data_IF_776681672815
#
_entry.id   IF_776681672815
#
_cell.length_a   1.000
_cell.length_b   1.000
_cell.length_c   1.000
_cell.angle_alpha   90.00
_cell.angle_beta   90.00
_cell.angle_gamma   90.00
#
_symmetry.space_group_name_H-M   'P 1'
#
loop_
_entity.id
_entity.type
_entity.pdbx_description
1 polymer ?
#
# COMPACT_ATOMS: atom_id res chain seq x y z
N UNK A 1 -5.29 -9.52 42.63
CA UNK A 1 -5.25 -9.71 41.90
C UNK A 1 -5.47 -9.13 41.27
N UNK A 2 -5.23 -9.23 42.10
CA UNK A 2 -5.36 -9.70 40.56
C UNK A 2 -5.24 -9.62 40.07
N UNK A 3 -4.82 -9.16 40.41
CA UNK A 3 -4.72 -9.39 39.57
C UNK A 3 -4.82 -9.26 38.50
N UNK A 4 -4.05 -8.89 39.14
CA UNK A 4 -4.09 -8.65 38.08
C UNK A 4 -4.61 -8.90 37.18
N UNK A 5 -3.96 -8.54 37.95
CA UNK A 5 -4.41 -8.55 36.98
C UNK A 5 -4.25 -8.33 35.83
N UNK A 6 -4.02 -8.21 36.34
CA UNK A 6 -3.91 -7.83 35.32
C UNK A 6 -3.80 -7.25 34.66
N UNK A 7 -3.58 -7.47 34.54
CA UNK A 7 -3.58 -7.73 34.08
C UNK A 7 -3.39 -7.43 33.26
N UNK A 8 -3.40 -7.42 34.09
CA UNK A 8 -3.50 -7.07 32.81
C UNK A 8 -3.18 -7.23 31.92
N UNK A 9 -3.36 -7.02 32.59
CA UNK A 9 -2.87 -7.11 31.60
C UNK A 9 -2.75 -6.75 31.20
N UNK A 10 -2.53 -6.97 31.50
CA UNK A 10 -2.63 -6.83 30.37
C UNK A 10 -2.61 -6.62 29.65
N UNK A 11 -2.38 -6.47 30.03
CA UNK A 11 -2.15 -6.77 29.08
C UNK A 11 -2.32 -6.30 28.26
N UNK A 12 -1.84 -6.48 28.40
CA UNK A 12 -2.27 -6.56 28.06
C UNK A 12 -2.22 -6.14 27.60
N UNK A 13 -1.57 -6.05 27.60
CA UNK A 13 -1.66 -5.77 26.76
C UNK A 13 -1.54 -5.21 26.02
N UNK A 14 -1.19 -5.15 26.05
CA UNK A 14 -0.87 -5.13 24.46
C UNK A 14 -0.81 -4.47 24.37
N UNK A 15 -0.09 -4.99 24.31
CA UNK A 15 0.11 -4.52 23.32
C UNK A 15 -0.16 -4.46 22.63
N UNK A 16 -0.04 -3.89 22.59
CA UNK A 16 -0.23 -3.93 21.62
C UNK A 16 -0.62 -3.32 21.17
N UNK A 17 -1.10 -3.11 21.01
CA UNK A 17 -1.19 -2.49 20.31
C UNK A 17 -0.59 -2.04 19.26
N UNK A 18 0.51 -2.23 18.71
CA UNK A 18 1.09 -2.30 17.79
C UNK A 18 0.38 -2.91 17.00
N UNK A 19 0.11 -4.08 17.17
CA UNK A 19 -0.06 -4.81 15.71
C UNK A 19 -1.13 -4.29 15.04
N UNK A 20 -2.13 -2.91 15.14
CA UNK A 20 -2.66 -2.00 14.03
C UNK A 20 -1.89 -1.36 13.60
N UNK A 21 -0.76 -1.22 13.76
CA UNK A 21 0.11 -0.16 12.51
C UNK A 21 0.83 -1.39 11.56
N UNK A 22 0.27 -2.38 11.84
CA UNK A 22 1.26 -3.36 10.25
C UNK A 22 -0.21 -4.02 9.64
N UNK A 23 -1.60 -3.64 10.16
CA UNK A 23 -2.59 -3.99 9.16
C UNK A 23 -2.49 -2.51 8.04
N UNK A 24 -3.05 -3.06 7.05
CA UNK A 24 -3.65 -2.30 5.69
C UNK A 24 -4.82 -1.80 6.64
N UNK A 25 -5.29 -0.52 6.26
CA UNK A 25 -6.86 0.23 6.47
C UNK A 25 -7.46 -0.64 5.33
N UNK A 26 -7.38 -0.91 4.42
CA UNK A 26 -8.03 -1.55 3.40
C UNK A 26 -7.84 -2.33 2.74
N UNK A 27 -8.35 -3.16 1.50
CA UNK A 27 -7.53 -4.00 0.57
C UNK A 27 -7.11 -3.77 -0.56
N UNK A 28 -5.78 -3.40 -0.98
CA UNK A 28 -5.37 -3.02 -2.44
C UNK A 28 -4.99 -5.17 -2.81
N UNK A 29 -5.33 -5.16 -4.35
CA UNK A 29 -4.55 -5.70 -4.83
C UNK A 29 -4.30 -5.47 -6.15
N UNK A 30 -3.18 -6.17 -6.75
CA UNK A 30 -2.49 -5.76 -8.13
C UNK A 30 -2.09 -6.71 -8.75
N UNK A 31 -2.48 -7.07 -9.76
CA UNK A 31 -1.85 -8.20 -11.07
C UNK A 31 -2.59 -9.43 -10.45
N UNK A 32 -3.80 -9.24 -9.57
CA UNK A 32 -4.56 -10.32 -8.56
C UNK A 32 -3.76 -10.44 -7.60
N UNK A 33 -2.83 -9.78 -7.56
CA UNK A 33 -2.01 -10.58 -5.78
C UNK A 33 -2.45 -9.25 -5.00
N UNK A 34 -2.91 -9.85 -3.84
CA UNK A 34 -3.22 -9.14 -2.78
C UNK A 34 -2.42 -8.72 -1.84
N UNK A 35 -2.05 -7.34 -1.37
CA UNK A 35 -1.42 -7.09 -0.83
C UNK A 35 -0.90 -7.50 0.59
N UNK A 36 -0.29 -7.94 0.74
CA UNK A 36 0.01 -8.70 2.46
C UNK A 36 1.12 -7.63 3.62
N UNK A 37 0.59 -7.60 4.66
CA UNK A 37 0.68 -6.82 6.01
C UNK A 37 2.11 -7.47 5.83
N UNK A 38 2.54 -5.99 6.27
CA UNK A 38 4.02 -6.06 6.84
C UNK A 38 4.77 -4.40 7.11
N UNK A 39 5.83 -4.56 7.91
CA UNK A 39 6.47 -3.09 8.61
C UNK A 39 7.57 -3.21 8.00
N UNK A 40 8.26 -2.17 7.63
CA UNK A 40 7.23 -0.80 7.31
C UNK A 40 6.28 -0.72 6.41
N UNK A 41 6.36 -1.41 5.21
CA UNK A 41 5.63 -1.44 4.40
C UNK A 41 4.79 -2.81 4.15
N UNK A 42 3.37 -2.65 3.56
CA UNK A 42 2.54 -4.02 2.79
C UNK A 42 3.68 -4.42 1.95
N UNK A 43 3.10 -5.76 1.26
CA UNK A 43 3.80 -5.94 0.21
C UNK A 43 3.20 -6.59 -1.08
N UNK A 44 3.18 -6.42 -2.69
CA UNK A 44 2.88 -7.28 -3.19
C UNK A 44 4.14 -8.19 -3.45
N UNK A 45 4.06 -9.64 -3.49
CA UNK A 45 5.11 -10.59 -3.43
C UNK A 45 5.73 -11.07 -4.65
N UNK A 46 5.13 -11.03 -5.56
CA UNK A 46 5.64 -11.29 -7.01
C UNK A 46 5.65 -10.65 -8.19
N UNK A 47 6.65 -10.27 -8.89
CA UNK A 47 6.78 -8.93 -9.84
C UNK A 47 5.65 -8.96 -10.81
N UNK A 48 4.98 -8.01 -11.10
CA UNK A 48 3.72 -7.68 -12.23
C UNK A 48 3.94 -6.79 -13.21
N UNK A 49 3.23 -7.30 -13.92
CA UNK A 49 3.44 -6.61 -15.18
C UNK A 49 2.99 -4.68 -15.17
N UNK A 50 3.77 -4.10 -15.89
CA UNK A 50 3.93 -2.70 -16.14
C UNK A 50 2.18 -1.95 -15.92
N UNK A 51 1.59 -3.02 -17.16
CA UNK A 51 -0.17 -2.30 -16.87
C UNK A 51 -0.99 -3.34 -15.93
N UNK A 52 -0.61 -4.05 -14.98
CA UNK A 52 -1.54 -4.62 -14.31
C UNK A 52 -2.49 -4.12 -13.54
N UNK A 53 -3.98 -5.01 -13.47
CA UNK A 53 -4.64 -4.15 -12.90
C UNK A 53 -4.79 -3.82 -10.93
N UNK A 54 -4.99 -2.46 -10.67
CA UNK A 54 -4.58 -2.13 -9.43
C UNK A 54 -6.13 -1.99 -9.07
N UNK A 55 -6.84 -2.91 -7.47
CA UNK A 55 -8.03 -2.77 -7.00
C UNK A 55 -7.78 -2.27 -5.50
N UNK A 56 -8.48 -1.99 -5.18
CA UNK A 56 -8.71 -0.91 -3.99
C UNK A 56 -9.92 -0.91 -3.42
N UNK A 57 -10.09 -1.69 -2.53
CA UNK A 57 -11.62 -1.33 -1.55
C UNK A 57 -11.46 -0.20 -0.62
N UNK A 58 -12.40 0.29 -1.06
CA UNK A 58 -12.87 1.47 -0.71
C UNK A 58 -14.70 2.13 -0.80
N UNK A 59 -14.86 2.87 0.34
CA UNK A 59 -16.48 2.95 0.15
C UNK A 59 -16.48 4.69 -0.53
N UNK A 60 -15.43 5.27 -0.11
CA UNK A 60 -15.03 6.94 -1.05
C UNK A 60 -15.29 6.50 -2.49
N UNK A 61 -15.42 7.90 -3.22
CA UNK A 61 -15.98 8.32 -4.77
C UNK A 61 -14.43 8.53 -5.14
N UNK A 62 -13.77 8.41 -4.56
CA UNK A 62 -12.20 9.21 -5.02
C UNK A 62 -10.77 8.27 -3.99
N UNK A 63 -10.02 7.80 -5.00
CA UNK A 63 -8.64 7.01 -4.63
C UNK A 63 -7.71 7.82 -4.83
N UNK A 64 -6.74 7.90 -4.40
CA UNK A 64 -5.62 8.88 -4.73
C UNK A 64 -4.55 7.72 -4.82
N UNK A 65 -3.45 7.80 -5.91
CA UNK A 65 -2.36 6.31 -5.73
C UNK A 65 -1.13 7.14 -6.15
N UNK A 66 -0.41 7.65 -5.35
CA UNK A 66 0.86 7.94 -6.20
C UNK A 66 2.08 6.46 -5.72
N UNK A 67 3.03 6.43 -6.88
CA UNK A 67 4.04 5.71 -7.20
C UNK A 67 5.57 5.79 -7.25
N UNK A 68 6.01 5.99 -6.20
CA UNK A 68 7.37 6.55 -6.55
C UNK A 68 8.18 5.51 -6.40
N UNK A 69 9.86 5.49 -7.58
CA UNK A 69 10.24 4.63 -7.28
C UNK A 69 11.23 4.97 -6.40
N UNK A 70 12.18 3.02 -5.91
CA UNK A 70 12.74 3.50 -4.34
C UNK A 70 14.18 2.37 -4.85
N UNK A 71 15.34 2.17 -4.32
CA UNK A 71 16.19 1.64 -4.92
C UNK A 71 15.99 0.20 -3.73
N UNK A 72 17.32 -0.50 -4.02
CA UNK A 72 17.51 -1.63 -3.23
C UNK A 72 17.25 -1.86 -1.58
N UNK A 73 17.47 -0.29 -0.78
CA UNK A 73 16.59 -0.28 0.59
C UNK A 73 15.55 0.00 0.59
N UNK A 74 14.66 0.24 -0.39
CA UNK A 74 13.48 1.12 0.07
C UNK A 74 12.83 2.26 0.11
N UNK A 75 14.56 3.34 -0.15
CA UNK A 75 14.56 4.38 -0.81
C UNK A 75 14.18 5.46 -2.12
N UNK A 76 13.79 6.12 -1.73
CA UNK A 76 13.13 7.41 -3.27
C UNK A 76 14.37 7.27 -3.95
N UNK A 77 14.22 7.03 -4.57
CA UNK A 77 15.79 7.27 -5.78
C UNK A 77 15.67 8.71 -6.29
N UNK A 78 16.58 9.20 -6.12
CA UNK A 78 16.89 10.83 -6.30
C UNK A 78 16.72 11.00 -7.58
N UNK A 79 15.85 12.47 -8.07
CA UNK A 79 15.50 12.80 -9.30
C UNK A 79 14.74 12.06 -10.34
N UNK A 80 13.76 10.77 -9.26
CA UNK A 80 12.59 10.69 -9.83
C UNK A 80 11.47 11.17 -9.36
N UNK A 81 10.51 10.86 -10.24
CA UNK A 81 8.68 11.98 -10.51
C UNK A 81 7.99 10.91 -10.03
N UNK A 82 7.42 11.33 -8.99
CA UNK A 82 6.21 10.42 -8.33
C UNK A 82 4.83 10.06 -9.96
N UNK A 83 4.48 9.00 -10.05
CA UNK A 83 3.49 9.05 -10.99
C UNK A 83 1.98 9.12 -10.13
N UNK A 84 0.99 9.55 -10.57
CA UNK A 84 -0.32 9.10 -9.73
C UNK A 84 -1.14 9.00 -10.70
N UNK A 85 -1.61 8.38 -10.26
CA UNK A 85 -3.46 7.05 -10.53
C UNK A 85 -4.60 7.67 -9.99
N UNK A 86 -5.77 7.94 -10.59
CA UNK A 86 -6.29 8.95 -9.72
C UNK A 86 -7.35 7.78 -9.83
N UNK A 87 -8.77 7.19 -9.40
CA UNK A 87 -9.41 6.25 -9.21
C UNK A 87 -10.83 7.60 -8.77
N UNK A 88 -11.88 7.45 -9.55
CA UNK A 88 -13.01 8.62 -9.33
C UNK A 88 -14.07 7.81 -9.68
N UNK A 89 -14.99 7.47 -8.76
CA UNK A 89 -16.47 6.92 -8.66
C UNK A 89 -16.03 5.09 -9.35
N UNK A 90 -14.61 4.63 -8.93
CA UNK A 90 -14.29 2.95 -9.17
C UNK A 90 -13.26 2.54 -8.32
N UNK A 91 -13.20 1.56 -8.44
CA UNK A 91 -12.28 0.49 -7.59
C UNK A 91 -11.33 -0.32 -8.00
N UNK A 92 -11.80 -0.04 -9.68
CA UNK A 92 -10.14 -0.67 -10.38
C UNK A 92 -9.61 0.17 -11.85
N UNK A 93 -8.93 -0.08 -11.79
CA UNK A 93 -7.81 0.15 -13.08
C UNK A 93 -6.79 -0.02 -13.06
N UNK A 94 -5.76 0.01 -14.03
CA UNK A 94 -4.53 -0.56 -14.37
C UNK A 94 -3.40 0.07 -13.98
N UNK A 95 -2.11 -0.09 -14.24
CA UNK A 95 -0.74 0.70 -13.50
C UNK A 95 -0.60 1.79 -14.82
N UNK A 96 -0.89 1.50 -15.94
CA UNK A 96 -0.69 2.55 -17.07
C UNK A 96 -1.07 3.02 -17.15
N UNK A 97 -2.75 3.07 -16.40
CA UNK A 97 -3.67 4.51 -16.12
C UNK A 97 -3.20 5.50 -15.34
N UNK A 98 -2.43 6.45 -15.90
CA UNK A 98 -1.63 7.15 -15.42
C UNK A 98 -2.28 8.90 -15.39
N UNK A 99 -2.30 10.15 -14.38
CA UNK A 99 -2.69 11.26 -14.91
C UNK A 99 -1.63 11.89 -15.97
N UNK A 100 -0.28 11.71 -16.05
CA UNK A 100 0.21 12.02 -17.04
C UNK A 100 0.22 11.59 -18.31
N UNK A 101 0.15 10.20 -18.55
CA UNK A 101 0.46 9.09 -19.40
C UNK A 101 1.97 8.34 -19.36
N UNK A 102 1.98 8.99 -17.96
CA UNK A 102 3.83 7.70 -18.00
C UNK A 102 3.05 6.38 -17.28
N UNK A 103 4.26 5.56 -17.97
CA UNK A 103 3.97 4.23 -18.15
C UNK A 103 5.30 3.67 -16.61
N UNK A 104 5.27 3.17 -15.98
CA UNK A 104 5.79 2.68 -15.22
C UNK A 104 7.04 1.72 -15.76
N UNK A 105 8.25 1.67 -15.64
CA UNK A 105 9.45 0.74 -16.12
C UNK A 105 9.82 -0.04 -15.74
N UNK A 106 10.23 -1.33 -15.47
CA UNK A 106 10.92 -2.38 -14.49
C UNK A 106 11.86 -1.49 -13.41
N UNK A 107 11.56 -2.64 -12.53
CA UNK A 107 12.28 -1.59 -11.04
C UNK A 107 11.18 -1.81 -9.72
N UNK A 108 11.61 -1.19 -8.74
CA UNK A 108 11.23 -1.29 -7.33
C UNK A 108 9.91 -0.01 -7.18
N UNK A 109 9.45 0.03 -6.63
CA UNK A 109 8.54 1.11 -6.32
C UNK A 109 7.71 0.95 -5.26
N UNK A 110 7.42 2.13 -4.23
CA UNK A 110 6.34 2.34 -3.17
C UNK A 110 5.43 2.63 -3.65
N UNK A 111 3.83 2.20 -3.67
CA UNK A 111 3.23 2.40 -4.03
C UNK A 111 2.42 3.11 -2.89
N UNK A 112 1.58 4.34 -2.55
CA UNK A 112 1.04 5.14 -1.74
C UNK A 112 -0.64 5.31 -1.78
N UNK A 113 -1.07 4.73 -1.71
CA UNK A 113 -2.63 4.57 -1.64
C UNK A 113 -3.94 5.40 -0.78
N UNK A 114 -4.25 6.61 -1.09
CA UNK A 114 -4.47 6.92 0.06
C UNK A 114 -6.30 7.42 -0.37
N UNK A 115 -7.10 6.77 0.80
CA UNK A 115 -8.32 6.82 0.60
C UNK A 115 -9.54 6.94 1.82
N UNK A 116 -10.50 7.54 1.45
CA UNK A 116 -10.90 7.58 3.60
C UNK A 116 -10.40 7.81 4.48
N UNK A 117 -9.51 8.84 4.05
CA UNK A 117 -8.64 9.34 5.30
C UNK A 117 -7.28 8.73 5.75
N UNK A 118 -7.33 7.47 5.18
CA UNK A 118 -6.41 6.68 5.55
C UNK A 118 -5.39 6.51 4.51
N UNK A 119 -4.39 6.12 4.33
CA UNK A 119 -2.89 5.87 3.76
C UNK A 119 -2.05 4.56 4.05
N UNK A 120 -2.32 3.74 2.80
CA UNK A 120 -1.58 2.62 2.81
C UNK A 120 -0.43 2.56 2.02
N UNK A 121 0.88 2.26 2.09
CA UNK A 121 1.99 2.23 1.96
C UNK A 121 2.58 0.89 1.34
N UNK A 122 2.55 0.34 0.00
CA UNK A 122 3.19 -0.57 -0.62
C UNK A 122 3.95 -1.20 -1.67
N UNK A 123 5.06 -2.23 -1.15
CA UNK A 123 6.22 -2.30 -1.87
C UNK A 123 5.95 -2.91 -2.91
N UNK A 124 6.13 -2.83 -4.31
CA UNK A 124 5.80 -3.18 -5.42
C UNK A 124 7.27 -3.39 -6.31
N UNK A 125 6.63 -4.43 -7.43
CA UNK A 125 8.29 -4.60 -8.01
C UNK A 125 7.42 -4.65 -9.94
N UNK A 126 7.97 -3.66 -10.69
CA UNK A 126 7.06 -4.32 -12.04
C UNK A 126 8.42 -5.00 -12.78
N UNK A 127 8.04 -6.36 -13.30
CA UNK A 127 8.62 -6.61 -14.38
C UNK A 127 8.92 -6.45 -15.87
#
# INVERSE_FOLDING_TARGET
MKRVLLFFIVSAAFPYVLLASDSLPFSVSVGGQAAKNGTPFAKIENPVAADAELSVQSKDGMIIVNVNAVNAKNEPVPGSTPVVILLQGKTKTNLDKTMDGKKLGPGNYVMSVVTEGKTASILLTIK
#
